data_IF_255925166486
#
_entry.id   IF_255925166486
#
_cell.length_a   1.000
_cell.length_b   1.000
_cell.length_c   1.000
_cell.angle_alpha   90.00
_cell.angle_beta   90.00
_cell.angle_gamma   90.00
#
_symmetry.space_group_name_H-M   'P 1'
#
loop_
_entity.id
_entity.type
_entity.pdbx_description
1 polymer ?
#
# COMPACT_ATOMS: atom_id res chain seq x y z
N UNK A 1 42.34 -28.83 -17.54
CA UNK A 1 43.41 -28.66 -16.53
C UNK A 1 42.65 -27.32 -15.20
N UNK A 2 43.20 -27.51 -13.98
CA UNK A 2 42.47 -27.31 -12.60
C UNK A 2 42.30 -26.14 -12.24
N UNK A 3 41.22 -25.68 -11.38
CA UNK A 3 40.77 -24.29 -11.38
C UNK A 3 41.73 -23.78 -10.34
N UNK A 4 41.75 -22.78 -9.88
CA UNK A 4 42.79 -22.21 -8.93
C UNK A 4 41.43 -21.15 -7.82
N UNK A 5 41.39 -22.17 -6.64
CA UNK A 5 41.37 -21.09 -5.75
C UNK A 5 42.32 -20.88 -4.94
N UNK A 6 42.12 -19.16 -4.30
CA UNK A 6 42.60 -19.07 -3.02
C UNK A 6 41.74 -17.66 -2.42
N UNK A 7 41.16 -17.57 -1.48
CA UNK A 7 41.72 -17.33 -0.39
C UNK A 7 42.12 -15.96 0.73
N UNK A 8 40.81 -15.49 1.55
CA UNK A 8 40.70 -15.17 2.86
C UNK A 8 42.06 -14.79 2.94
N UNK A 9 41.42 -13.18 3.34
CA UNK A 9 41.87 -12.63 4.92
C UNK A 9 40.97 -11.50 5.49
N UNK A 10 40.63 -12.19 6.34
CA UNK A 10 40.38 -11.15 7.38
C UNK A 10 41.53 -10.20 8.32
N UNK A 11 41.04 -9.29 8.46
CA UNK A 11 42.05 -8.27 9.51
C UNK A 11 40.49 -7.51 9.88
N UNK A 12 40.42 -7.38 11.12
CA UNK A 12 40.04 -6.10 12.06
C UNK A 12 40.66 -5.67 13.04
N UNK A 13 40.80 -4.26 13.16
CA UNK A 13 41.61 -3.17 14.25
C UNK A 13 40.42 -2.44 14.58
N UNK A 14 40.11 -2.49 15.81
CA UNK A 14 39.51 -1.26 17.29
C UNK A 14 40.21 -0.57 17.12
N UNK A 15 39.91 0.91 17.13
CA UNK A 15 40.22 1.60 17.90
C UNK A 15 38.50 2.94 17.94
N UNK A 16 38.71 3.12 19.26
CA UNK A 16 37.42 4.29 19.88
C UNK A 16 38.31 5.56 20.24
N UNK A 17 37.72 6.17 20.78
CA UNK A 17 36.95 7.46 19.98
C UNK A 17 37.96 8.95 21.03
N UNK A 18 37.93 9.94 20.48
CA UNK A 18 38.23 11.23 21.34
C UNK A 18 37.40 12.47 20.99
N UNK A 19 36.92 12.42 21.87
CA UNK A 19 36.02 13.63 21.98
C UNK A 19 36.24 15.15 21.98
N UNK A 20 35.46 15.95 20.46
CA UNK A 20 36.13 17.68 21.34
C UNK A 20 34.50 18.72 20.96
N UNK A 21 34.04 18.49 21.93
CA UNK A 21 32.48 19.54 22.18
C UNK A 21 33.41 21.17 22.77
N UNK A 22 33.00 21.51 21.38
CA UNK A 22 33.55 23.50 21.59
C UNK A 22 32.28 23.92 21.80
N UNK A 23 32.03 24.18 23.37
CA UNK A 23 30.72 25.18 23.83
C UNK A 23 31.60 26.59 24.06
N UNK A 24 31.03 27.97 23.50
CA UNK A 24 31.33 29.36 24.24
C UNK A 24 30.31 29.40 25.73
N UNK A 25 30.83 29.77 26.95
CA UNK A 25 30.28 29.74 28.02
C UNK A 25 29.92 31.84 28.08
N UNK A 26 28.76 32.38 28.56
CA UNK A 26 28.98 33.61 29.40
C UNK A 26 27.66 33.81 30.46
N UNK A 27 28.45 34.58 31.51
CA UNK A 27 27.65 34.09 32.92
C UNK A 27 27.02 35.08 32.91
N UNK A 28 26.06 35.30 33.79
CA UNK A 28 25.51 36.01 34.91
C UNK A 28 25.30 37.68 35.10
N UNK A 29 24.12 38.24 34.90
CA UNK A 29 23.58 38.76 36.16
C UNK A 29 22.09 39.27 36.68
N UNK A 30 22.02 39.11 38.05
CA UNK A 30 20.37 39.15 38.09
C UNK A 30 20.16 40.54 38.80
N UNK A 31 18.95 41.49 38.01
CA UNK A 31 18.25 42.54 39.28
C UNK A 31 17.35 42.44 38.73
N UNK A 32 16.33 41.99 39.50
CA UNK A 32 14.68 42.32 39.49
C UNK A 32 14.51 43.96 40.87
N UNK A 33 13.92 44.78 40.29
CA UNK A 33 12.16 44.56 40.72
C UNK A 33 11.96 45.70 40.25
N UNK A 34 10.14 46.01 40.59
CA UNK A 34 9.19 47.20 40.03
C UNK A 34 8.48 47.39 39.13
N UNK A 35 7.20 47.63 39.21
CA UNK A 35 6.17 47.72 38.73
C UNK A 35 5.92 49.26 38.06
N UNK A 36 4.87 49.34 37.13
CA UNK A 36 4.13 50.55 36.96
C UNK A 36 3.32 50.10 35.28
N UNK A 37 1.94 51.00 35.89
CA UNK A 37 0.69 50.42 34.46
C UNK A 37 0.87 51.35 33.49
N UNK A 38 0.03 50.47 32.30
CA UNK A 38 -1.62 51.26 31.96
C UNK A 38 -0.78 51.84 30.40
N UNK A 39 -1.10 51.56 29.34
CA UNK A 39 -1.90 51.97 28.00
C UNK A 39 -1.42 52.92 26.96
N UNK A 40 -2.21 51.89 25.48
CA UNK A 40 -2.49 53.04 24.58
C UNK A 40 -1.16 52.61 23.42
N UNK A 41 -1.89 51.82 22.51
CA UNK A 41 -1.59 51.81 21.01
C UNK A 41 -1.00 52.60 20.34
N UNK A 42 -0.42 51.76 19.16
CA UNK A 42 -0.92 51.80 17.81
C UNK A 42 0.18 50.72 17.09
N UNK A 43 -0.72 50.27 16.12
CA UNK A 43 -0.74 49.24 15.07
C UNK A 43 0.19 49.91 13.98
N UNK A 44 0.79 48.81 13.79
CA UNK A 44 1.45 49.09 11.93
C UNK A 44 1.83 47.40 11.83
N UNK A 45 1.21 46.74 11.13
CA UNK A 45 1.27 45.52 10.74
C UNK A 45 2.52 45.76 9.57
N UNK A 46 3.11 44.43 9.96
CA UNK A 46 3.85 44.19 8.82
C UNK A 46 4.52 42.45 9.13
N UNK A 47 3.74 41.41 8.49
CA UNK A 47 3.63 40.12 9.60
C UNK A 47 3.53 39.89 7.47
N UNK A 48 4.35 39.53 6.42
CA UNK A 48 3.91 38.86 5.62
C UNK A 48 4.71 37.36 5.96
N UNK A 49 3.38 37.05 6.62
CA UNK A 49 3.12 35.66 6.85
C UNK A 49 2.66 35.06 5.50
N UNK A 50 3.72 34.36 4.84
CA UNK A 50 3.53 33.59 3.82
C UNK A 50 2.24 32.53 4.16
N UNK A 51 1.46 32.37 3.90
CA UNK A 51 -0.04 31.40 3.77
C UNK A 51 0.59 30.65 3.14
N UNK A 52 1.02 29.13 3.53
CA UNK A 52 1.03 28.45 2.74
C UNK A 52 -0.07 27.62 2.85
N UNK A 53 -0.94 27.69 1.86
CA UNK A 53 -2.23 27.33 2.53
C UNK A 53 -1.98 25.82 1.75
N UNK A 54 -1.49 24.99 2.74
CA UNK A 54 -2.33 23.04 2.45
C UNK A 54 -3.36 23.57 1.79
N UNK A 55 -3.47 22.79 0.54
CA UNK A 55 -4.61 22.35 -0.37
C UNK A 55 -5.61 21.88 0.68
N UNK A 56 -6.74 23.15 0.12
CA UNK A 56 -7.96 22.80 1.29
C UNK A 56 -8.72 21.61 0.81
N UNK A 57 -9.09 20.41 1.87
CA UNK A 57 -9.58 19.24 1.41
C UNK A 57 -10.97 19.29 1.18
N UNK A 58 -12.02 19.12 0.08
CA UNK A 58 -12.96 19.02 0.08
C UNK A 58 -14.09 18.73 0.75
N UNK A 59 -13.31 18.17 2.26
CA UNK A 59 -14.37 17.96 3.40
C UNK A 59 -14.25 18.73 4.16
N UNK A 60 -13.13 19.80 4.04
CA UNK A 60 -13.18 20.97 5.29
C UNK A 60 -14.85 21.93 5.08
N UNK A 61 -15.10 21.98 3.88
CA UNK A 61 -15.77 23.19 3.41
C UNK A 61 -17.77 22.10 3.42
N UNK A 62 -17.50 20.90 3.91
CA UNK A 62 -18.89 20.17 3.54
C UNK A 62 -19.49 20.31 5.31
N UNK A 63 -20.39 20.12 4.90
CA UNK A 63 -22.07 20.05 5.89
C UNK A 63 -21.68 18.23 7.34
N UNK A 64 -21.79 19.08 8.21
CA UNK A 64 -21.84 17.28 8.82
C UNK A 64 -23.02 16.82 8.22
N UNK A 65 -24.56 16.99 7.80
CA UNK A 65 -24.71 15.95 7.38
C UNK A 65 -24.09 15.34 5.47
N UNK A 66 -24.21 16.19 4.54
CA UNK A 66 -22.87 15.57 3.45
C UNK A 66 -22.00 14.26 4.08
N UNK A 67 -20.82 15.39 5.17
CA UNK A 67 -19.86 14.10 5.15
C UNK A 67 -20.83 12.94 6.29
N UNK A 68 -21.78 13.09 6.55
CA UNK A 68 -22.44 11.24 7.03
C UNK A 68 -22.69 10.75 6.17
N UNK A 69 -23.16 11.70 4.87
CA UNK A 69 -23.90 10.46 3.93
C UNK A 69 -22.48 9.88 2.93
N UNK A 70 -21.47 10.96 2.64
CA UNK A 70 -20.05 9.98 2.40
C UNK A 70 -19.75 9.23 3.27
N UNK A 71 -20.22 9.41 4.63
CA UNK A 71 -19.19 8.10 4.62
C UNK A 71 -20.31 6.64 4.66
N UNK A 72 -21.20 7.14 5.02
CA UNK A 72 -22.98 6.39 4.66
C UNK A 72 -22.39 5.40 3.07
N UNK A 73 -22.28 6.17 2.41
CA UNK A 73 -21.72 5.66 1.08
C UNK A 73 -20.49 4.95 0.74
N UNK A 74 -19.48 4.80 1.47
CA UNK A 74 -18.71 4.18 1.76
C UNK A 74 -18.89 2.97 2.36
N UNK A 75 -19.63 2.91 3.53
CA UNK A 75 -20.51 1.74 4.15
C UNK A 75 -21.01 0.81 3.24
N UNK A 76 -22.31 1.85 2.47
CA UNK A 76 -23.03 0.99 1.40
C UNK A 76 -22.06 0.18 0.42
N UNK A 77 -21.19 0.46 0.20
CA UNK A 77 -20.53 -0.19 -1.24
C UNK A 77 -19.90 -2.05 -1.44
N UNK A 78 -20.18 -2.44 -1.94
CA UNK A 78 -20.36 -3.94 -1.59
C UNK A 78 -18.65 -4.61 -1.27
N UNK A 79 -17.68 -3.84 -1.48
CA UNK A 79 -16.44 -3.89 -1.24
C UNK A 79 -15.90 -3.56 0.15
N UNK A 80 -16.54 -2.65 0.65
CA UNK A 80 -16.00 -2.07 1.89
C UNK A 80 -15.99 -3.44 2.93
N UNK A 81 -14.75 -3.80 3.61
CA UNK A 81 -14.28 -4.51 4.16
C UNK A 81 -14.18 -4.23 5.95
N UNK A 82 -13.41 -4.65 6.60
CA UNK A 82 -14.13 -4.71 8.03
C UNK A 82 -13.22 -3.60 9.09
N UNK A 83 -12.26 -3.43 8.40
CA UNK A 83 -11.26 -2.37 9.15
C UNK A 83 -12.25 -0.77 8.41
N UNK A 84 -12.75 -0.47 7.33
CA UNK A 84 -13.65 0.00 6.61
C UNK A 84 -14.74 0.39 7.20
N UNK A 85 -15.39 -0.69 7.85
CA UNK A 85 -17.08 -0.65 8.49
C UNK A 85 -16.30 -0.05 10.17
N UNK A 86 -15.56 -0.96 10.54
CA UNK A 86 -14.86 -0.54 11.80
C UNK A 86 -14.60 1.50 12.20
N UNK A 87 -13.66 1.45 11.10
CA UNK A 87 -12.96 2.85 11.69
C UNK A 87 -14.69 4.07 11.03
N UNK A 88 -15.63 3.50 9.76
CA UNK A 88 -16.41 4.44 9.74
C UNK A 88 -17.52 4.72 10.52
N UNK A 89 -17.88 3.25 11.15
CA UNK A 89 -18.74 3.59 12.39
C UNK A 89 -18.04 4.42 13.21
N UNK A 90 -17.08 4.10 13.76
CA UNK A 90 -16.30 5.24 15.04
C UNK A 90 -16.21 6.55 14.80
N UNK A 91 -16.40 7.30 13.28
CA UNK A 91 -16.71 8.08 12.63
C UNK A 91 -17.77 8.73 12.76
N UNK A 92 -19.14 8.27 12.18
CA UNK A 92 -20.47 8.46 12.41
C UNK A 92 -20.84 8.58 14.16
N UNK A 93 -20.21 7.61 15.21
CA UNK A 93 -20.18 7.79 16.41
C UNK A 93 -19.68 9.63 17.05
N UNK A 94 -19.21 9.81 16.31
CA UNK A 94 -18.38 10.95 16.68
C UNK A 94 -18.41 12.47 16.83
N UNK A 95 -17.35 13.18 16.44
CA UNK A 95 -17.86 14.49 16.25
C UNK A 95 -17.53 15.01 14.80
N UNK A 96 -18.04 16.27 14.15
CA UNK A 96 -17.41 16.27 12.57
C UNK A 96 -15.97 16.70 12.43
N UNK A 97 -15.60 16.66 13.14
CA UNK A 97 -14.14 16.31 12.93
C UNK A 97 -13.51 14.70 13.13
N UNK A 98 -14.09 13.91 13.68
CA UNK A 98 -14.19 12.55 13.17
C UNK A 98 -14.17 12.57 11.81
N UNK A 99 -15.53 12.62 11.36
CA UNK A 99 -16.20 12.57 10.16
C UNK A 99 -15.16 12.76 9.24
N UNK A 100 -14.65 14.23 9.01
CA UNK A 100 -13.72 15.07 8.43
C UNK A 100 -12.52 14.22 8.21
N UNK A 101 -11.62 13.86 9.60
CA UNK A 101 -10.47 12.92 9.61
C UNK A 101 -10.65 11.72 8.60
N UNK A 102 -11.66 11.09 9.13
CA UNK A 102 -12.34 9.91 8.55
C UNK A 102 -11.89 9.96 6.89
N UNK A 103 -12.67 10.98 6.18
CA UNK A 103 -12.73 10.94 5.09
C UNK A 103 -11.47 11.47 4.32
N UNK A 104 -10.49 12.49 5.11
CA UNK A 104 -9.20 12.96 4.67
C UNK A 104 -8.30 11.75 4.74
N UNK A 105 -8.35 10.65 5.64
CA UNK A 105 -6.81 9.89 6.00
C UNK A 105 -7.48 8.29 6.33
N UNK A 106 -8.40 8.39 7.32
CA UNK A 106 -8.40 7.26 7.84
C UNK A 106 -9.28 5.86 6.97
N UNK A 107 -10.22 6.49 6.43
CA UNK A 107 -10.44 5.42 5.10
C UNK A 107 -9.40 5.42 4.45
N UNK A 108 -8.53 5.99 3.80
CA UNK A 108 -7.52 5.17 3.00
C UNK A 108 -7.08 4.12 3.96
N UNK A 109 -6.56 4.64 5.24
CA UNK A 109 -5.98 3.87 5.84
C UNK A 109 -6.31 2.40 6.48
N UNK A 110 -7.61 2.60 6.61
CA UNK A 110 -8.48 1.23 6.91
C UNK A 110 -8.86 0.43 5.49
N UNK A 111 -8.74 0.87 4.69
CA UNK A 111 -9.11 0.34 3.54
C UNK A 111 -7.53 -0.18 3.21
N UNK A 112 -6.43 0.13 3.48
CA UNK A 112 -5.20 -0.40 3.19
C UNK A 112 -5.07 -2.05 4.47
N UNK A 113 -5.73 -1.83 5.51
CA UNK A 113 -6.12 -3.13 6.13
C UNK A 113 -6.70 -3.94 5.70
N UNK A 114 -7.68 -3.90 5.33
CA UNK A 114 -8.42 -4.63 4.58
C UNK A 114 -7.79 -5.21 3.16
N UNK A 115 -7.08 -4.20 2.70
CA UNK A 115 -6.41 -4.94 1.58
C UNK A 115 -5.13 -5.78 1.90
N UNK A 116 -4.43 -5.47 2.99
CA UNK A 116 -3.46 -6.73 3.52
C UNK A 116 -4.16 -7.80 3.67
N UNK A 117 -5.20 -7.85 4.47
CA UNK A 117 -5.94 -9.43 4.87
C UNK A 117 -6.22 -9.63 3.37
N UNK A 118 -6.90 -9.12 2.50
CA UNK A 118 -6.96 -9.65 0.97
C UNK A 118 -6.32 -10.28 0.31
N UNK A 119 -4.75 -9.68 0.37
CA UNK A 119 -3.29 -9.95 -0.28
C UNK A 119 -3.08 -11.58 0.70
N UNK A 120 -3.46 -11.82 2.07
CA UNK A 120 -2.82 -12.86 2.33
C UNK A 120 -3.75 -13.76 2.39
N UNK A 121 -4.95 -13.76 2.60
CA UNK A 121 -6.42 -14.43 2.00
C UNK A 121 -5.42 -15.22 0.61
N UNK A 122 -5.33 -14.55 -0.80
CA UNK A 122 -4.85 -14.92 -1.74
C UNK A 122 -3.93 -15.86 -1.62
N UNK A 123 -2.74 -15.24 -0.87
CA UNK A 123 -1.31 -16.27 -0.92
C UNK A 123 -1.61 -17.22 0.09
N UNK A 124 -2.68 -17.38 1.08
CA UNK A 124 -2.98 -18.73 1.72
C UNK A 124 -3.77 -20.15 0.78
N UNK A 125 -4.83 -19.13 -0.93
CA UNK A 125 -4.66 -20.17 -1.45
C UNK A 125 -3.18 -21.16 -1.59
N UNK A 126 -4.12 -22.52 -1.99
CA UNK A 126 -3.17 -23.41 -2.55
C UNK A 126 -2.89 -23.28 -3.83
N UNK A 127 -3.62 -22.72 -4.95
CA UNK A 127 -3.34 -22.54 -6.42
C UNK A 127 -2.56 -21.32 -6.25
N UNK A 128 -2.04 -20.74 -5.62
CA UNK A 128 -1.88 -19.00 -5.43
C UNK A 128 0.15 -19.54 -6.39
N UNK A 129 0.27 -19.25 -7.38
CA UNK A 129 1.64 -19.33 -8.19
C UNK A 129 2.66 -18.49 -7.79
N UNK A 130 3.95 -19.12 -8.06
CA UNK A 130 5.14 -18.01 -7.96
C UNK A 130 4.99 -17.08 -8.19
N UNK A 131 4.61 -16.30 -9.37
CA UNK A 131 4.46 -14.97 -9.99
C UNK A 131 3.83 -14.15 -8.74
N UNK A 132 2.18 -14.80 -8.68
CA UNK A 132 1.12 -14.33 -7.79
C UNK A 132 2.19 -13.81 -6.01
N UNK A 133 2.94 -15.15 -5.56
CA UNK A 133 3.74 -14.78 -3.98
C UNK A 133 4.67 -13.87 -4.74
N UNK A 134 5.23 -13.65 -5.64
CA UNK A 134 6.47 -12.80 -5.92
C UNK A 134 5.57 -11.40 -5.78
N UNK A 135 4.76 -10.90 -6.68
CA UNK A 135 4.10 -9.35 -6.47
C UNK A 135 3.43 -9.09 -5.50
N UNK A 136 2.35 -10.42 -4.64
CA UNK A 136 1.87 -9.83 -3.90
C UNK A 136 3.01 -9.55 -2.32
N UNK A 137 4.58 -10.43 -2.57
CA UNK A 137 5.28 -10.17 -1.43
C UNK A 137 6.17 -8.74 -2.09
N UNK A 138 6.08 -7.91 -2.64
CA UNK A 138 6.55 -7.07 -2.91
C UNK A 138 5.52 -5.79 -2.51
N UNK A 139 4.01 -5.98 -2.57
CA UNK A 139 3.21 -5.20 -2.52
C UNK A 139 2.76 -5.42 -0.76
N UNK A 140 3.52 -6.47 -0.03
CA UNK A 140 3.38 -6.05 1.29
C UNK A 140 4.78 -5.39 2.26
N UNK A 141 5.48 -5.82 1.28
CA UNK A 141 6.75 -5.00 1.64
C UNK A 141 7.13 -3.69 1.83
N UNK A 142 6.48 -3.07 0.20
CA UNK A 142 6.64 -1.86 0.31
C UNK A 142 4.99 -1.15 1.26
N UNK A 143 4.01 -1.99 1.87
CA UNK A 143 3.19 -1.52 2.53
C UNK A 143 2.61 -0.34 2.43
N UNK A 144 2.37 0.07 1.20
CA UNK A 144 1.54 1.61 1.29
C UNK A 144 0.19 1.03 0.50
N UNK A 145 -0.96 1.80 1.12
CA UNK A 145 -2.16 1.88 0.46
C UNK A 145 -2.37 1.87 -0.96
N UNK A 146 -1.42 2.81 -1.30
CA UNK A 146 -1.22 2.51 -3.29
C UNK A 146 -0.51 1.15 -3.39
N UNK A 147 0.24 0.69 -2.87
CA UNK A 147 1.03 -0.37 -3.68
C UNK A 147 0.02 -1.65 -3.29
N UNK A 148 -0.72 -1.66 -2.12
CA UNK A 148 -1.39 -2.96 -1.74
C UNK A 148 -2.76 -2.61 -2.58
N UNK A 149 -2.92 -1.89 -3.16
CA UNK A 149 -4.68 -1.71 -3.82
C UNK A 149 -4.01 -1.34 -5.24
N UNK A 150 -3.30 -1.15 -5.80
CA UNK A 150 -2.53 -1.18 -6.95
C UNK A 150 -2.63 -2.77 -7.57
N UNK A 151 -1.69 -3.89 -6.28
CA UNK A 151 -1.78 -4.88 -6.67
C UNK A 151 -3.23 -5.62 -6.36
N UNK A 152 -4.05 -5.07 -5.88
CA UNK A 152 -5.56 -6.24 -5.78
C UNK A 152 -6.05 -5.38 -7.61
N UNK A 153 -6.13 -4.70 -7.47
CA UNK A 153 -6.89 -3.96 -8.96
C UNK A 153 -6.27 -4.41 -9.88
N UNK A 154 -4.71 -4.88 -10.64
CA UNK A 154 -4.38 -4.58 -11.61
C UNK A 154 -3.21 -5.72 -11.29
N UNK A 155 -2.24 -5.72 -10.51
CA UNK A 155 -1.50 -6.86 -10.28
C UNK A 155 -1.13 -8.52 -10.05
N UNK A 156 -2.37 -8.74 -9.20
CA UNK A 156 -3.13 -9.29 -8.87
C UNK A 156 -3.09 -10.58 -10.57
N UNK A 157 -4.21 -9.66 -11.47
CA UNK A 157 -4.59 -10.43 -12.19
C UNK A 157 -3.64 -11.13 -13.40
N UNK A 158 -2.17 -9.78 -13.44
CA UNK A 158 -1.20 -10.12 -14.11
C UNK A 158 -0.59 -10.84 -13.61
N UNK A 159 -0.05 -11.51 -12.73
CA UNK A 159 0.55 -12.42 -11.55
C UNK A 159 0.03 -13.90 -12.15
N UNK A 160 -1.55 -13.98 -12.00
CA UNK A 160 -2.09 -14.88 -12.12
C UNK A 160 -1.98 -15.58 -13.47
N UNK A 161 -1.77 -14.10 -14.20
CA UNK A 161 -2.21 -14.77 -15.87
C UNK A 161 -0.25 -15.61 -16.02
N UNK A 162 0.55 -14.79 -15.81
CA UNK A 162 1.63 -15.62 -15.79
C UNK A 162 1.42 -16.94 -15.31
N UNK A 163 1.28 -17.45 -13.87
CA UNK A 163 1.65 -18.40 -13.51
C UNK A 163 0.36 -19.32 -14.10
N UNK A 164 -0.87 -19.01 -14.89
CA UNK A 164 -1.18 -20.05 -15.87
C UNK A 164 -1.01 -20.11 -17.21
N UNK A 165 -0.18 -18.94 -17.64
CA UNK A 165 0.66 -19.45 -18.61
C UNK A 165 1.96 -20.88 -18.59
N UNK A 166 2.60 -20.81 -17.32
CA UNK A 166 3.72 -21.90 -16.83
C UNK A 166 2.47 -23.11 -16.58
N UNK A 167 1.23 -23.35 -16.14
CA UNK A 167 0.46 -23.91 -15.93
C UNK A 167 0.23 -25.07 -17.72
N UNK A 168 -0.04 -23.89 -18.48
CA UNK A 168 -0.41 -24.42 -19.85
C UNK A 168 0.45 -24.86 -20.44
N UNK A 169 1.54 -24.28 -20.10
CA UNK A 169 2.91 -25.10 -20.73
C UNK A 169 3.47 -26.31 -20.23
N UNK A 170 2.92 -26.55 -18.84
CA UNK A 170 3.09 -27.79 -17.98
C UNK A 170 2.03 -28.78 -19.04
N UNK A 171 0.85 -28.39 -19.30
CA UNK A 171 -0.06 -29.56 -19.75
C UNK A 171 0.33 -29.94 -21.05
N UNK A 172 1.24 -29.08 -21.84
CA UNK A 172 1.48 -29.09 -23.07
C UNK A 172 2.57 -30.48 -22.95
N UNK A 173 3.47 -30.29 -22.04
CA UNK A 173 4.78 -31.22 -22.01
C UNK A 173 4.04 -32.60 -21.50
N UNK A 174 3.08 -32.61 -21.08
CA UNK A 174 2.77 -34.22 -21.01
C UNK A 174 2.51 -35.39 -21.96
N UNK A 175 3.28 -36.47 -21.85
CA UNK A 175 3.05 -36.87 -22.63
C UNK A 175 1.95 -37.67 -23.20
N UNK A 176 1.51 -37.93 -24.62
CA UNK A 176 0.13 -38.71 -24.39
C UNK A 176 -1.04 -37.14 -24.58
N UNK A 177 -1.11 -36.21 -24.62
CA UNK A 177 -2.25 -35.18 -24.46
C UNK A 177 -2.71 -35.16 -26.17
N UNK A 178 -4.00 -34.84 -25.90
CA UNK A 178 -4.61 -35.25 -27.36
C UNK A 178 -4.27 -34.15 -27.67
N UNK A 179 -4.67 -34.60 -29.59
CA UNK A 179 -4.41 -33.23 -30.20
C UNK A 179 -5.54 -32.49 -29.90
N UNK A 180 -6.39 -32.79 -29.77
CA UNK A 180 -7.55 -31.50 -29.06
C UNK A 180 -7.34 -30.66 -28.57
N UNK A 181 -6.93 -31.12 -27.14
CA UNK A 181 -6.21 -30.79 -25.89
C UNK A 181 -5.04 -29.68 -26.38
N UNK A 182 -4.42 -30.08 -27.00
CA UNK A 182 -3.06 -29.28 -27.44
C UNK A 182 -3.04 -28.33 -28.44
N UNK A 183 -4.54 -28.39 -29.33
CA UNK A 183 -5.04 -26.94 -30.05
C UNK A 183 -5.74 -26.17 -29.31
N UNK A 184 -6.36 -26.72 -28.29
CA UNK A 184 -7.07 -25.56 -27.17
C UNK A 184 -5.96 -24.93 -26.76
N UNK A 185 -4.91 -25.32 -25.87
CA UNK A 185 -3.80 -24.80 -25.01
C UNK A 185 -3.18 -23.79 -25.83
N UNK A 186 -2.39 -24.16 -27.01
CA UNK A 186 -1.96 -23.30 -28.13
C UNK A 186 -2.17 -21.85 -28.46
N UNK A 187 -3.71 -22.18 -29.09
CA UNK A 187 -4.84 -21.50 -29.18
C UNK A 187 -4.98 -20.17 -27.56
N UNK A 188 -5.21 -20.38 -26.47
CA UNK A 188 -5.13 -19.71 -25.53
C UNK A 188 -3.69 -19.40 -25.02
N UNK A 189 -2.40 -19.82 -25.38
CA UNK A 189 -1.01 -19.29 -25.24
C UNK A 189 -1.02 -18.00 -26.30
N UNK A 190 -2.11 -18.06 -27.48
CA UNK A 190 -1.50 -16.93 -28.85
C UNK A 190 -2.48 -16.18 -28.66
N UNK A 191 -3.95 -16.50 -27.73
CA UNK A 191 -4.65 -15.28 -27.73
C UNK A 191 -3.52 -14.19 -26.04
N UNK A 192 -3.20 -15.29 -25.44
CA UNK A 192 -2.08 -14.14 -24.32
C UNK A 192 -3.02 -13.46 -23.41
N UNK A 193 -4.12 -13.22 -23.41
CA UNK A 193 -5.15 -12.58 -22.47
C UNK A 193 -5.36 -13.01 -20.90
N UNK A 194 -5.05 -12.63 -19.96
CA UNK A 194 -5.50 -13.25 -18.63
C UNK A 194 -6.87 -13.82 -18.72
N UNK A 195 -7.51 -13.63 -19.52
CA UNK A 195 -9.22 -14.05 -19.69
C UNK A 195 -8.90 -15.24 -20.25
N UNK A 196 -8.36 -15.40 -21.27
CA UNK A 196 -8.26 -17.05 -22.36
C UNK A 196 -7.54 -18.22 -21.44
N UNK A 197 -6.48 -17.13 -21.11
CA UNK A 197 -5.54 -18.63 -20.02
C UNK A 197 -6.26 -19.24 -19.16
N UNK A 198 -7.07 -18.48 -18.42
CA UNK A 198 -8.00 -18.29 -17.11
C UNK A 198 -8.75 -19.93 -17.46
N UNK A 199 -9.52 -19.45 -18.70
CA UNK A 199 -10.54 -19.60 -19.22
C UNK A 199 -10.22 -21.15 -20.00
N UNK A 200 -9.00 -21.13 -20.30
CA UNK A 200 -8.67 -22.65 -20.82
C UNK A 200 -8.57 -23.39 -19.85
N UNK A 201 -7.61 -22.85 -18.59
CA UNK A 201 -7.84 -24.10 -17.40
C UNK A 201 -8.74 -24.64 -16.70
N UNK A 202 -9.80 -23.66 -16.55
CA UNK A 202 -11.22 -23.98 -15.77
C UNK A 202 -12.12 -24.62 -16.33
N UNK A 203 -12.02 -24.45 -17.89
CA UNK A 203 -13.15 -24.83 -18.85
C UNK A 203 -12.79 -25.82 -19.64
N UNK A 204 -11.66 -25.18 -20.61
CA UNK A 204 -11.14 -26.04 -21.66
C UNK A 204 -10.34 -27.03 -22.04
N UNK A 205 -9.73 -27.06 -21.06
CA UNK A 205 -9.14 -28.42 -20.45
C UNK A 205 -10.07 -29.74 -20.27
N UNK A 206 -11.39 -29.40 -20.31
CA UNK A 206 -12.18 -30.46 -20.09
C UNK A 206 -13.58 -30.70 -20.94
N UNK A 207 -13.32 -29.92 -21.88
CA UNK A 207 -14.34 -29.78 -23.35
C UNK A 207 -13.59 -30.78 -24.18
N UNK A 208 -11.97 -30.29 -24.03
CA UNK A 208 -11.56 -31.30 -25.16
C UNK A 208 -10.90 -32.37 -24.69
N UNK A 209 -11.26 -33.29 -23.60
CA UNK A 209 -11.03 -34.14 -23.29
C UNK A 209 -12.26 -34.79 -23.48
N UNK A 210 -13.32 -34.49 -24.01
CA UNK A 210 -14.78 -35.11 -24.56
C UNK A 210 -14.77 -35.42 -25.67
#
# INVERSE_FOLDING_TARGET
>A
MRPTRTALTAAAIALAPALLLTSPALAAAATAPTATASATSNAAATSNTADASEPSSPYDTMSEEDLRIAVLRILAAPDSGKGVRREANKALDGTVEDLRTFLKTGYRLAQAEDDRVAIFTILAKPESGKAVHREAGKALDDDTPEALRTFLTTGYRLAQAEDDRVAIFTILAKPGISPALRAAASQALDDGSPEALRHFLEVGQYEADR
#
